data_IF_993133861241
#
_entry.id   IF_993133861241
#
_cell.length_a   1.000
_cell.length_b   1.000
_cell.length_c   1.000
_cell.angle_alpha   90.00
_cell.angle_beta   90.00
_cell.angle_gamma   90.00
#
_symmetry.space_group_name_H-M   'P 1'
#
loop_
_entity.id
_entity.type
_entity.pdbx_description
1 polymer ?
#
# COMPACT_ATOMS: atom_id res chain seq x y z
N UNK A 1 31.02 -16.15 -9.11
CA UNK A 1 32.10 -14.22 -9.15
C UNK A 1 31.09 -14.17 -7.99
N UNK A 2 31.33 -14.42 -6.28
CA UNK A 2 30.97 -13.59 -5.45
C UNK A 2 30.92 -12.20 -5.33
N UNK A 3 30.02 -11.38 -5.23
CA UNK A 3 29.88 -9.82 -4.63
C UNK A 3 29.33 -9.79 -3.37
N UNK A 4 29.89 -9.96 -2.42
CA UNK A 4 29.61 -9.34 -1.11
C UNK A 4 28.66 -8.32 -0.90
N UNK A 5 27.47 -8.56 -0.54
CA UNK A 5 26.91 -7.79 0.18
C UNK A 5 27.00 -7.75 1.71
N UNK A 6 27.93 -7.02 2.26
CA UNK A 6 28.65 -6.48 3.35
C UNK A 6 27.88 -4.94 3.60
N UNK A 7 27.43 -4.95 4.36
CA UNK A 7 26.83 -4.10 5.79
C UNK A 7 25.75 -4.40 6.25
N UNK A 8 24.95 -5.07 6.55
CA UNK A 8 24.29 -5.65 7.55
C UNK A 8 24.13 -5.41 9.08
N UNK A 9 23.76 -4.58 9.44
CA UNK A 9 23.61 -4.43 11.00
C UNK A 9 22.90 -5.29 11.89
N UNK A 10 23.67 -6.62 12.38
CA UNK A 10 23.18 -7.77 12.94
C UNK A 10 23.08 -7.14 14.12
N UNK A 11 21.96 -6.95 14.50
CA UNK A 11 21.58 -6.89 15.88
C UNK A 11 21.13 -8.28 16.37
N UNK A 12 22.08 -8.82 16.85
CA UNK A 12 22.03 -9.95 17.85
C UNK A 12 21.24 -9.68 19.01
N UNK A 13 19.97 -10.00 18.88
CA UNK A 13 18.93 -9.96 19.86
C UNK A 13 18.89 -11.57 20.62
N UNK A 14 19.95 -11.95 21.67
CA UNK A 14 19.51 -13.43 22.03
C UNK A 14 18.72 -13.39 23.31
N UNK A 15 17.34 -14.34 22.90
CA UNK A 15 16.09 -14.42 23.91
C UNK A 15 15.79 -13.37 24.19
N UNK A 16 14.68 -12.52 24.19
CA UNK A 16 14.17 -12.17 25.41
C UNK A 16 12.29 -12.25 24.68
N UNK A 17 11.09 -12.75 25.39
CA UNK A 17 10.28 -12.60 25.82
C UNK A 17 9.42 -11.47 25.23
N UNK A 18 8.79 -11.75 23.67
CA UNK A 18 8.24 -10.01 23.16
C UNK A 18 7.02 -9.66 23.85
N UNK A 19 7.37 -8.37 24.16
CA UNK A 19 7.00 -7.49 24.40
C UNK A 19 5.99 -7.32 22.92
N UNK A 20 4.69 -7.23 22.36
CA UNK A 20 4.37 -7.35 21.19
C UNK A 20 4.43 -5.41 20.67
N UNK A 21 4.90 -4.55 21.66
CA UNK A 21 4.80 -3.11 21.64
C UNK A 21 6.17 -2.71 20.85
N UNK A 22 7.59 -3.91 21.05
CA UNK A 22 9.01 -3.32 20.74
C UNK A 22 8.84 -3.88 19.28
N UNK A 23 8.44 -4.67 18.89
CA UNK A 23 8.70 -5.60 17.42
C UNK A 23 8.00 -4.27 16.61
N UNK A 24 6.96 -4.04 16.89
CA UNK A 24 6.05 -2.48 16.60
C UNK A 24 6.68 -1.45 16.22
N UNK A 25 7.63 -0.74 17.37
CA UNK A 25 8.30 0.20 17.47
C UNK A 25 9.58 -0.16 16.10
N UNK A 26 10.08 -1.32 16.55
CA UNK A 26 11.34 -1.64 15.35
C UNK A 26 11.35 -1.74 13.78
N UNK A 27 9.52 -2.27 13.51
CA UNK A 27 9.72 -2.42 11.97
C UNK A 27 8.85 -0.87 11.82
N UNK A 28 8.48 0.21 12.33
CA UNK A 28 8.21 1.15 11.83
C UNK A 28 9.28 1.63 11.60
N UNK A 29 10.72 1.57 12.22
CA UNK A 29 11.73 2.52 11.90
C UNK A 29 12.54 1.85 11.15
N UNK A 30 12.06 0.13 10.84
CA UNK A 30 13.12 -0.53 9.71
C UNK A 30 12.22 0.15 8.35
N UNK A 31 10.76 -0.16 8.50
CA UNK A 31 9.89 0.87 7.23
C UNK A 31 10.68 2.10 6.60
N UNK A 32 10.25 2.83 7.80
CA UNK A 32 10.94 4.45 7.53
C UNK A 32 12.48 4.25 6.91
N UNK A 33 13.71 3.67 7.45
CA UNK A 33 14.92 3.41 6.82
C UNK A 33 15.19 2.70 5.86
N UNK A 34 14.21 1.92 5.36
CA UNK A 34 14.46 1.11 4.16
C UNK A 34 13.60 1.99 2.88
N UNK A 35 12.89 2.61 3.29
CA UNK A 35 12.35 3.62 2.29
C UNK A 35 12.75 4.66 2.26
N UNK A 36 13.56 5.53 2.94
CA UNK A 36 14.44 6.51 3.11
C UNK A 36 15.94 6.54 2.52
N UNK A 37 16.22 5.16 2.60
CA UNK A 37 17.28 5.20 1.62
C UNK A 37 17.44 5.63 -0.38
N UNK A 38 18.09 6.51 -0.10
CA UNK A 38 18.67 6.97 -1.68
C UNK A 38 18.43 5.98 -2.68
N UNK A 39 19.57 4.89 -2.13
CA UNK A 39 19.32 3.36 -3.64
C UNK A 39 18.03 3.36 -3.55
N UNK A 40 17.38 3.39 -3.15
CA UNK A 40 15.59 2.71 -2.73
C UNK A 40 14.74 3.98 -3.37
N UNK A 41 14.70 4.91 -3.15
CA UNK A 41 14.32 6.29 -3.35
C UNK A 41 14.22 7.29 -4.14
N UNK A 42 15.32 7.22 -4.80
CA UNK A 42 15.68 7.85 -5.74
C UNK A 42 15.86 7.25 -7.41
N UNK A 43 15.39 7.70 -8.12
CA UNK A 43 15.47 7.35 -9.84
C UNK A 43 17.09 7.48 -9.95
N UNK A 44 17.55 6.14 -10.28
CA UNK A 44 19.17 6.58 -11.17
C UNK A 44 19.26 7.18 -12.33
N UNK A 45 20.17 7.04 -12.42
CA UNK A 45 20.51 7.67 -14.00
C UNK A 45 19.91 6.55 -15.14
N UNK A 46 20.23 5.16 -14.75
CA UNK A 46 19.77 4.33 -15.92
C UNK A 46 17.81 4.11 -15.68
N UNK A 47 17.57 3.91 -14.85
CA UNK A 47 16.57 4.14 -14.96
C UNK A 47 14.93 5.38 -15.33
N UNK A 48 16.19 6.69 -15.35
CA UNK A 48 15.54 7.97 -16.01
C UNK A 48 15.44 8.30 -16.75
N UNK A 49 13.98 8.58 -17.32
CA UNK A 49 13.35 8.94 -18.47
C UNK A 49 14.64 10.16 -19.61
N UNK A 50 14.72 10.95 -18.61
CA UNK A 50 16.16 11.90 -19.29
C UNK A 50 16.28 12.82 -17.73
N UNK A 51 17.36 13.25 -17.65
CA UNK A 51 18.07 14.24 -16.81
C UNK A 51 17.35 15.31 -15.96
N UNK A 52 15.83 15.20 -16.71
CA UNK A 52 15.39 16.15 -15.76
C UNK A 52 15.13 15.34 -14.24
N UNK A 53 14.89 13.78 -14.56
CA UNK A 53 14.61 13.14 -13.07
C UNK A 53 15.28 12.04 -12.95
N UNK A 54 16.60 12.01 -13.23
CA UNK A 54 17.71 11.80 -12.22
C UNK A 54 17.16 12.02 -10.78
N UNK A 55 17.66 11.08 -10.14
CA UNK A 55 17.97 11.64 -8.60
C UNK A 55 16.41 12.11 -8.28
N UNK A 56 15.65 11.96 -9.09
CA UNK A 56 13.93 12.07 -8.49
C UNK A 56 13.83 11.55 -7.44
N UNK A 57 13.53 11.99 -5.80
CA UNK A 57 12.92 11.37 -4.36
C UNK A 57 11.78 10.72 -5.11
N UNK A 58 11.17 9.44 -4.62
CA UNK A 58 9.85 8.75 -5.05
C UNK A 58 9.07 8.98 -3.97
N UNK A 59 8.91 8.98 -2.79
CA UNK A 59 8.24 8.52 -1.55
C UNK A 59 8.69 9.97 -0.44
N UNK A 60 7.78 10.57 0.16
CA UNK A 60 8.14 11.04 1.58
C UNK A 60 7.88 9.95 2.55
N UNK A 61 8.41 10.46 4.32
CA UNK A 61 8.35 9.13 5.43
C UNK A 61 7.05 8.65 5.62
N UNK A 62 6.96 7.22 5.04
CA UNK A 62 5.83 6.06 5.56
C UNK A 62 4.72 6.30 6.71
N UNK A 63 3.76 5.84 6.78
CA UNK A 63 3.08 5.62 7.88
C UNK A 63 2.76 4.02 7.77
N UNK A 64 2.50 3.29 9.20
CA UNK A 64 1.86 2.21 9.19
C UNK A 64 0.93 1.87 9.90
N UNK A 65 -0.07 0.67 9.46
CA UNK A 65 -1.00 0.95 10.71
C UNK A 65 -1.00 -0.49 10.74
N UNK A 66 -1.83 -1.40 11.79
CA UNK A 66 -2.25 -2.52 11.71
C UNK A 66 -3.69 -2.87 12.34
N UNK A 67 -3.80 -4.28 11.73
CA UNK A 67 -5.22 -4.53 12.10
C UNK A 67 -5.16 -6.06 12.50
N UNK A 68 -5.78 -5.99 13.18
CA UNK A 68 -6.57 -7.30 13.46
C UNK A 68 -6.91 -8.61 12.33
N UNK A 69 -6.54 -9.57 11.99
CA UNK A 69 -6.73 -10.52 10.74
C UNK A 69 -8.31 -10.93 10.79
N UNK A 70 -8.85 -10.77 12.53
CA UNK A 70 -10.05 -11.24 12.57
C UNK A 70 -11.30 -10.00 12.47
N UNK A 71 -10.52 -8.91 11.95
CA UNK A 71 -11.51 -7.50 12.25
C UNK A 71 -12.63 -8.04 11.04
N UNK A 72 -14.08 -7.89 11.95
CA UNK A 72 -15.17 -8.08 11.11
C UNK A 72 -15.48 -7.42 9.72
N UNK A 73 -14.72 -6.44 9.48
CA UNK A 73 -14.93 -5.98 8.30
C UNK A 73 -14.12 -6.47 7.12
N UNK A 74 -13.62 -7.35 7.24
CA UNK A 74 -12.92 -8.17 6.38
C UNK A 74 -14.29 -9.64 5.68
N UNK A 75 -15.11 -10.09 7.04
CA UNK A 75 -16.41 -10.88 6.45
C UNK A 75 -17.10 -9.95 5.72
N UNK A 76 -17.38 -8.77 5.90
CA UNK A 76 -18.03 -7.90 5.31
C UNK A 76 -17.67 -7.53 3.91
N UNK A 77 -16.60 -7.40 3.41
CA UNK A 77 -15.32 -6.94 2.57
C UNK A 77 -16.13 -8.31 1.68
N UNK A 78 -15.73 -9.80 1.85
CA UNK A 78 -15.84 -11.14 1.36
C UNK A 78 -17.52 -11.23 0.71
N UNK A 79 -18.59 -10.97 1.41
CA UNK A 79 -19.27 -10.92 1.07
C UNK A 79 -20.60 -9.60 -0.03
N UNK A 80 -20.13 -8.44 0.79
CA UNK A 80 -20.69 -7.47 0.41
C UNK A 80 -20.45 -7.47 -1.30
N UNK A 81 -21.07 -7.65 -2.41
CA UNK A 81 -20.32 -7.50 -3.88
C UNK A 81 -20.68 -5.99 -3.83
N UNK A 82 -21.00 -5.15 -3.13
CA UNK A 82 -21.46 -3.62 -3.47
C UNK A 82 -19.84 -3.37 -3.22
N UNK A 83 -18.79 -3.99 -2.34
CA UNK A 83 -17.74 -3.08 -1.85
C UNK A 83 -16.40 -4.42 -2.72
N UNK A 84 -16.88 -5.02 -2.64
CA UNK A 84 -15.35 -5.96 -3.76
C UNK A 84 -15.96 -6.50 -4.49
N UNK A 85 -16.88 -6.78 -4.88
CA UNK A 85 -17.51 -7.40 -5.67
C UNK A 85 -17.70 -9.48 -5.78
N UNK A 86 -17.68 -9.25 -4.60
CA UNK A 86 -17.38 -10.62 -3.83
C UNK A 86 -16.31 -11.51 -4.26
N UNK A 87 -14.89 -10.86 -4.43
CA UNK A 87 -13.85 -11.03 -4.97
C UNK A 87 -12.56 -11.07 -3.14
N UNK A 88 -12.86 -10.58 -2.75
CA UNK A 88 -12.14 -9.91 -1.64
C UNK A 88 -11.83 -11.50 -0.96
N UNK A 89 -10.76 -12.21 -0.54
CA UNK A 89 -9.95 -13.08 0.02
C UNK A 89 -9.76 -12.61 1.62
N UNK A 90 -10.47 -12.72 2.67
CA UNK A 90 -10.01 -12.55 3.77
C UNK A 90 -8.74 -13.18 4.66
N UNK A 91 -7.93 -12.33 5.46
CA UNK A 91 -6.90 -13.07 5.78
C UNK A 91 -7.14 -14.07 6.08
N UNK A 92 -7.64 -14.43 6.78
CA UNK A 92 -7.41 -16.32 7.20
C UNK A 92 -7.39 -17.31 5.93
N UNK A 93 -8.23 -16.81 5.06
CA UNK A 93 -7.91 -17.76 3.47
C UNK A 93 -6.32 -17.31 3.01
N UNK A 94 -5.95 -16.17 3.53
CA UNK A 94 -4.11 -16.04 2.79
C UNK A 94 -3.60 -17.27 3.77
N UNK A 95 -3.56 -17.36 5.19
CA UNK A 95 -2.99 -17.73 6.03
C UNK A 95 -4.10 -18.06 6.93
N UNK A 96 -4.17 -19.48 7.66
CA UNK A 96 -4.88 -20.11 8.53
C UNK A 96 -4.74 -19.08 9.99
N UNK A 97 -3.33 -19.19 10.29
CA UNK A 97 -3.11 -18.87 11.37
C UNK A 97 -2.66 -17.35 11.61
N UNK A 98 -3.16 -16.60 10.66
CA UNK A 98 -3.31 -15.09 10.65
C UNK A 98 -3.97 -14.29 12.18
N UNK A 99 -2.89 -13.30 12.11
CA UNK A 99 -3.68 -12.47 13.67
C UNK A 99 -3.21 -10.88 13.47
N UNK A 100 -2.40 -10.69 12.45
CA UNK A 100 -2.04 -9.34 12.26
C UNK A 100 -2.14 -8.92 10.90
N UNK A 101 -2.62 -8.11 10.02
CA UNK A 101 -2.66 -7.40 8.99
C UNK A 101 -1.71 -6.45 9.28
N UNK A 102 -0.57 -6.03 8.33
CA UNK A 102 0.08 -4.70 8.34
C UNK A 102 0.11 -4.20 7.35
N UNK A 103 -0.53 -2.75 7.71
CA UNK A 103 -0.72 -1.81 6.06
C UNK A 103 0.33 -0.84 6.11
N UNK A 104 0.77 -0.17 5.15
CA UNK A 104 1.95 1.06 4.96
C UNK A 104 1.52 1.78 3.78
N UNK A 105 1.27 2.96 4.41
CA UNK A 105 1.28 3.94 3.47
C UNK A 105 2.46 4.54 2.81
N UNK A 106 2.91 4.53 1.63
CA UNK A 106 4.04 5.66 0.98
C UNK A 106 3.69 6.75 0.77
N UNK A 107 3.58 7.81 1.01
CA UNK A 107 2.82 9.38 0.59
C UNK A 107 4.20 9.63 -0.95
N UNK A 108 3.53 9.67 -2.12
CA UNK A 108 4.68 10.33 -2.95
C UNK A 108 5.44 11.92 -2.66
N UNK A 109 6.90 11.60 -3.28
CA UNK A 109 7.49 13.23 -2.52
C UNK A 109 7.09 14.48 -3.50
N UNK A 110 7.24 15.28 -2.69
CA UNK A 110 6.73 16.71 -2.78
C UNK A 110 6.99 17.20 -4.20
N UNK A 111 8.13 16.57 -4.42
CA UNK A 111 8.33 16.30 -6.45
C UNK A 111 7.08 16.07 -7.25
N UNK A 112 7.03 15.05 -6.94
CA UNK A 112 6.40 13.86 -7.86
C UNK A 112 5.05 14.55 -7.75
N UNK A 113 4.80 15.03 -6.82
CA UNK A 113 2.98 15.90 -6.40
C UNK A 113 2.77 17.28 -7.42
N UNK A 114 4.06 17.80 -7.25
CA UNK A 114 4.26 19.29 -8.18
C UNK A 114 4.44 18.43 -9.26
N UNK A 115 5.01 17.84 -9.99
CA UNK A 115 4.89 17.44 -10.98
C UNK A 115 4.27 17.07 -12.21
N UNK A 116 3.35 16.18 -11.29
CA UNK A 116 1.92 15.81 -12.06
C UNK A 116 1.00 16.96 -11.72
N UNK A 117 0.59 18.12 -10.90
CA UNK A 117 -0.23 19.04 -10.72
C UNK A 117 -0.08 19.92 -11.88
N UNK A 118 1.19 19.83 -12.95
CA UNK A 118 1.71 21.14 -14.05
C UNK A 118 0.39 20.83 -15.00
N UNK A 119 0.31 19.64 -15.83
CA UNK A 119 -0.38 18.89 -16.83
C UNK A 119 -1.67 18.31 -15.50
N UNK A 120 -3.15 18.45 -15.91
CA UNK A 120 -4.53 17.72 -15.78
C UNK A 120 -4.80 16.63 -16.29
N UNK A 121 -4.37 16.38 -17.86
CA UNK A 121 -4.43 16.16 -18.79
C UNK A 121 -3.63 14.80 -19.16
N UNK A 122 -2.59 14.92 -18.84
CA UNK A 122 -1.52 13.93 -19.00
C UNK A 122 -0.62 13.54 -17.92
N UNK A 123 -0.25 12.45 -17.25
CA UNK A 123 0.86 12.04 -16.28
C UNK A 123 2.40 12.65 -16.61
N UNK A 124 2.35 12.99 -15.33
CA UNK A 124 3.79 13.84 -15.60
C UNK A 124 4.96 12.77 -15.51
N UNK A 125 6.34 12.95 -15.90
CA UNK A 125 7.57 11.92 -15.95
C UNK A 125 7.71 11.44 -14.74
N UNK A 126 7.80 12.16 -13.08
CA UNK A 126 8.13 11.94 -12.24
C UNK A 126 6.85 11.22 -11.31
N UNK A 127 5.28 11.07 -12.43
CA UNK A 127 4.42 10.49 -11.46
C UNK A 127 4.44 8.75 -12.51
N UNK A 128 4.86 8.63 -13.41
CA UNK A 128 5.49 7.74 -14.52
C UNK A 128 6.44 6.71 -13.66
N UNK A 129 7.37 7.47 -13.10
CA UNK A 129 7.99 6.83 -12.45
C UNK A 129 7.77 6.76 -10.94
N UNK A 130 7.45 7.25 -10.43
CA UNK A 130 6.30 6.73 -9.16
C UNK A 130 5.85 5.43 -9.19
N UNK A 131 5.09 5.30 -10.36
CA UNK A 131 4.52 4.75 -10.82
C UNK A 131 5.44 3.21 -10.92
N UNK A 132 6.38 3.25 -11.53
CA UNK A 132 7.20 1.88 -12.02
C UNK A 132 8.27 1.54 -11.20
N UNK A 133 9.15 2.83 -10.82
CA UNK A 133 9.92 2.68 -9.89
C UNK A 133 9.64 1.96 -8.86
N UNK A 134 9.02 3.09 -8.23
CA UNK A 134 8.28 3.04 -6.70
C UNK A 134 7.21 2.08 -6.48
N UNK A 135 6.30 0.94 -7.47
CA UNK A 135 6.31 -0.01 -7.25
C UNK A 135 7.52 -1.41 -7.10
N UNK A 136 8.43 -1.10 -7.71
CA UNK A 136 9.92 -1.89 -7.27
C UNK A 136 10.35 -1.78 -6.26
N UNK A 137 10.13 -0.40 -5.71
CA UNK A 137 10.66 0.10 -4.00
C UNK A 137 9.61 -0.74 -3.30
N UNK A 138 8.50 -0.81 -3.60
CA UNK A 138 7.93 -1.29 -2.51
C UNK A 138 7.80 -2.89 -2.90
N UNK A 139 7.98 -3.51 -3.61
CA UNK A 139 7.78 -4.81 -3.87
C UNK A 139 8.76 -5.19 -2.85
N UNK A 140 10.30 -4.66 -3.54
CA UNK A 140 11.40 -5.06 -2.39
C UNK A 140 10.91 -4.81 -0.93
N UNK A 141 10.46 -3.95 -0.21
CA UNK A 141 9.93 -3.58 1.12
C UNK A 141 9.22 -4.85 1.48
N UNK A 142 8.25 -5.02 0.66
CA UNK A 142 7.15 -6.21 1.35
C UNK A 142 8.21 -7.61 1.64
N UNK A 143 8.53 -8.09 0.57
CA UNK A 143 9.78 -9.32 0.09
C UNK A 143 10.85 -8.76 1.62
N UNK A 144 11.68 -7.75 2.14
CA UNK A 144 12.30 -7.07 3.16
C UNK A 144 11.51 -7.34 4.30
N UNK A 145 10.24 -6.97 4.78
CA UNK A 145 9.89 -6.99 6.31
C UNK A 145 9.48 -8.92 5.80
N UNK A 146 8.68 -9.40 4.96
CA UNK A 146 8.47 -10.87 4.90
C UNK A 146 9.59 -11.74 5.43
N UNK A 147 11.19 -11.25 5.21
CA UNK A 147 12.11 -11.99 5.60
C UNK A 147 12.69 -11.79 6.73
N UNK A 148 12.50 -10.53 7.28
CA UNK A 148 12.47 -9.86 8.98
C UNK A 148 11.98 -11.20 10.00
N UNK A 149 10.14 -10.93 9.30
CA UNK A 149 9.58 -11.79 10.39
C UNK A 149 9.54 -13.12 10.31
N UNK A 150 10.16 -13.69 9.18
CA UNK A 150 10.49 -15.24 9.09
C UNK A 150 11.83 -15.42 9.87
N UNK A 151 12.64 -14.42 9.55
CA UNK A 151 13.82 -14.65 10.53
C UNK A 151 13.73 -14.50 12.44
N UNK A 152 12.50 -13.43 12.46
CA UNK A 152 11.86 -13.76 14.02
C UNK A 152 11.10 -14.75 14.17
N UNK A 153 10.84 -16.12 13.49
CA UNK A 153 9.81 -17.12 13.79
C UNK A 153 8.70 -17.04 13.17
N UNK A 154 8.38 -15.94 12.56
CA UNK A 154 6.50 -15.47 12.37
C UNK A 154 6.41 -15.81 10.96
N UNK A 155 5.35 -16.97 10.74
CA UNK A 155 5.07 -16.52 9.46
C UNK A 155 4.51 -15.33 8.40
N UNK A 156 4.70 -14.99 7.22
CA UNK A 156 4.26 -13.96 6.93
C UNK A 156 4.14 -14.06 5.08
N UNK A 157 2.62 -13.36 5.21
CA UNK A 157 2.45 -13.61 3.18
C UNK A 157 2.44 -11.89 3.04
N UNK A 158 2.33 -11.66 1.70
CA UNK A 158 2.39 -10.14 1.09
C UNK A 158 1.72 -10.46 0.08
N UNK A 159 0.08 -9.77 0.29
CA UNK A 159 -0.77 -10.60 -1.17
C UNK A 159 -0.53 -10.09 -2.08
N UNK A 160 -0.10 -8.60 -2.28
CA UNK A 160 0.44 -7.47 -3.66
C UNK A 160 1.52 -8.56 -4.47
N UNK A 161 2.21 -9.13 -3.91
CA UNK A 161 3.21 -9.98 -4.54
C UNK A 161 3.26 -11.19 -4.22
N UNK A 162 2.32 -11.92 -4.05
CA UNK A 162 2.18 -13.60 -3.93
C UNK A 162 1.57 -13.52 -5.47
N UNK A 163 1.71 -14.97 -5.71
CA UNK A 163 1.39 -15.80 -7.13
C UNK A 163 -0.13 -16.10 -7.29
N UNK A 164 -0.72 -15.92 -6.44
CA UNK A 164 -2.27 -16.66 -6.13
C UNK A 164 -3.22 -15.02 -5.76
N UNK A 165 -2.36 -14.00 -6.33
CA UNK A 165 -2.89 -12.21 -6.00
C UNK A 165 -3.49 -12.38 -7.51
N UNK A 166 -4.72 -11.78 -7.43
CA UNK A 166 -5.86 -11.83 -8.87
C UNK A 166 -6.07 -9.92 -8.63
N UNK A 167 -5.06 -9.43 -10.21
CA UNK A 167 -6.28 -8.22 -10.54
C UNK A 167 -6.71 -8.71 -11.70
N UNK A 168 -8.07 -8.67 -11.80
CA UNK A 168 -8.61 -8.41 -12.91
C UNK A 168 -8.98 -6.78 -13.64
N UNK A 169 -8.06 -6.10 -14.41
CA UNK A 169 -8.46 -5.28 -15.25
C UNK A 169 -8.65 -5.71 -16.79
N UNK A 170 -10.17 -5.64 -16.44
CA UNK A 170 -10.61 -6.58 -18.32
C UNK A 170 -10.70 -5.40 -18.76
N UNK A 171 -9.36 -4.73 -19.47
CA UNK A 171 -9.12 -3.80 -20.81
C UNK A 171 -9.66 -4.63 -22.06
N UNK A 172 -9.55 -6.26 -21.69
CA UNK A 172 -9.19 -7.30 -23.38
C UNK A 172 -10.52 -7.50 -23.46
N UNK A 173 -11.21 -7.70 -22.78
CA UNK A 173 -12.62 -8.21 -23.72
C UNK A 173 -13.96 -7.70 -23.92
N UNK A 174 -13.65 -7.51 -24.92
CA UNK A 174 -15.27 -6.91 -25.99
C UNK A 174 -15.21 -5.08 -25.88
N UNK A 175 -14.25 -4.50 -26.70
CA UNK A 175 -14.48 -3.16 -26.75
C UNK A 175 -16.22 -2.87 -27.09
N UNK A 176 -16.90 -3.76 -27.04
CA UNK A 176 -18.16 -3.48 -27.66
C UNK A 176 -19.51 -3.58 -26.76
N UNK A 177 -18.76 -3.93 -25.60
CA UNK A 177 -19.59 -4.22 -23.97
C UNK A 177 -19.55 -3.12 -23.15
N UNK A 178 -20.78 -2.57 -22.45
CA UNK A 178 -20.85 -1.51 -21.18
C UNK A 178 -19.17 -2.43 -20.12
N UNK A 179 -18.21 -1.69 -19.96
CA UNK A 179 -17.57 -1.96 -18.87
C UNK A 179 -18.34 -1.79 -17.38
N UNK A 180 -18.83 -3.09 -16.45
CA UNK A 180 -18.95 -3.24 -15.24
C UNK A 180 -18.46 -3.18 -14.42
N UNK A 181 -18.88 -2.92 -13.00
CA UNK A 181 -18.29 -3.01 -12.32
C UNK A 181 -17.59 -4.09 -11.68
N UNK A 182 -17.67 -5.48 -11.78
CA UNK A 182 -17.56 -6.38 -12.09
C UNK A 182 -16.35 -6.75 -12.75
N UNK A 183 -15.81 -5.97 -13.77
CA UNK A 183 -14.90 -6.06 -15.15
C UNK A 183 -13.34 -5.30 -14.21
N UNK A 184 -13.46 -4.73 -12.97
CA UNK A 184 -12.64 -4.15 -12.23
C UNK A 184 -12.22 -4.63 -11.31
N UNK A 185 -11.30 -5.30 -10.37
CA UNK A 185 -11.10 -5.80 -8.77
C UNK A 185 -9.96 -6.73 -8.91
N UNK A 186 -9.88 -6.83 -7.40
CA UNK A 186 -8.84 -7.54 -7.21
C UNK A 186 -9.29 -8.71 -5.87
N UNK A 187 -8.41 -9.83 -5.54
CA UNK A 187 -9.13 -10.78 -4.58
C UNK A 187 -8.31 -10.11 -3.06
N UNK A 188 -7.53 -9.13 -3.56
CA UNK A 188 -6.94 -8.30 -2.19
C UNK A 188 -7.23 -6.37 -2.22
N UNK A 189 -7.84 -5.86 -1.20
CA UNK A 189 -7.70 -4.74 -1.82
C UNK A 189 -7.06 -4.00 -0.84
N UNK A 190 -5.88 -3.26 -1.42
CA UNK A 190 -5.45 -2.74 -0.31
C UNK A 190 -5.54 -1.12 0.62
N UNK A 191 -6.56 -0.64 -0.39
CA UNK A 191 -7.39 0.66 0.46
C UNK A 191 -8.10 0.27 1.42
N UNK A 192 -9.15 -1.30 1.33
CA UNK A 192 -10.02 -1.68 2.26
C UNK A 192 -8.78 -2.66 3.76
N UNK A 193 -8.32 -2.65 3.14
CA UNK A 193 -7.49 -3.11 4.38
C UNK A 193 -6.68 -1.77 5.02
N UNK A 194 -6.27 -0.91 4.37
CA UNK A 194 -5.63 0.28 5.04
C UNK A 194 -6.93 1.25 5.85
N UNK A 195 -8.03 1.30 5.64
CA UNK A 195 -9.38 1.34 6.27
C UNK A 195 -9.56 0.76 7.63
N UNK A 196 -8.91 -0.92 7.52
CA UNK A 196 -9.31 -1.59 8.57
C UNK A 196 -8.06 -1.07 9.27
N UNK A 197 -6.98 -1.11 9.55
CA UNK A 197 -5.86 -0.75 9.80
C UNK A 197 -5.56 0.29 10.49
N UNK A 198 -6.79 1.34 10.05
CA UNK A 198 -6.73 3.02 11.27
C UNK A 198 -5.87 3.92 10.17
N UNK A 199 -5.37 3.76 9.19
CA UNK A 199 -4.29 4.77 7.74
C UNK A 199 -5.36 5.87 7.72
N UNK A 200 -6.80 5.69 7.61
CA UNK A 200 -7.93 6.82 6.99
C UNK A 200 -9.06 6.31 6.37
N UNK A 201 -9.46 7.17 5.90
CA UNK A 201 -11.42 7.27 5.61
C UNK A 201 -10.90 7.17 3.95
N UNK A 202 -12.69 6.51 3.30
CA UNK A 202 -12.80 6.88 1.86
C UNK A 202 -13.04 8.31 1.74
N UNK A 203 -12.96 8.93 0.20
CA UNK A 203 -13.54 10.14 -0.09
C UNK A 203 -14.43 9.81 -1.63
N UNK A 204 -14.83 11.06 -1.75
CA UNK A 204 -15.39 11.36 -3.20
C UNK A 204 -15.06 10.12 -4.32
N UNK A 205 -13.75 10.90 -4.81
CA UNK A 205 -12.84 10.21 -5.38
C UNK A 205 -12.52 8.56 -5.49
N UNK A 206 -13.60 8.19 -4.27
CA UNK A 206 -12.60 6.43 -4.01
C UNK A 206 -11.72 6.09 -3.50
N UNK A 207 -10.60 7.76 -3.32
CA UNK A 207 -9.37 7.07 -2.56
C UNK A 207 -9.65 7.24 -1.05
N UNK A 208 -8.46 6.49 -0.57
CA UNK A 208 -8.45 6.51 0.79
C UNK A 208 -7.59 8.07 1.32
N UNK A 209 -8.08 8.76 2.09
CA UNK A 209 -7.93 10.03 2.96
C UNK A 209 -6.88 9.56 3.59
N UNK A 210 -5.63 9.30 4.28
CA UNK A 210 -4.94 9.77 5.53
C UNK A 210 -4.33 10.55 6.13
N UNK A 211 -4.06 10.93 6.68
CA UNK A 211 -3.55 11.73 8.05
C UNK A 211 -2.24 12.51 6.98
N UNK A 212 -1.54 11.52 5.82
CA UNK A 212 -0.48 12.24 4.84
C UNK A 212 -1.34 12.46 3.54
N UNK A 213 -2.66 12.52 3.71
CA UNK A 213 -3.17 13.02 2.08
C UNK A 213 -3.63 11.69 1.47
N UNK A 214 -4.25 11.68 -0.06
CA UNK A 214 -4.47 11.04 -1.02
C UNK A 214 -3.54 10.46 -1.94
N UNK A 215 -2.28 11.51 -2.13
CA UNK A 215 -1.32 10.63 -3.24
C UNK A 215 -0.09 10.21 -2.24
N UNK A 216 -0.41 9.17 -2.86
CA UNK A 216 0.82 7.81 -2.40
C UNK A 216 -0.16 6.30 -2.72
N UNK A 217 0.25 5.45 -1.98
CA UNK A 217 0.40 3.73 -2.71
C UNK A 217 0.39 3.33 -0.94
N UNK A 218 -0.21 1.89 -0.98
CA UNK A 218 -0.57 1.46 -0.33
C UNK A 218 0.62 0.07 -0.48
N UNK A 219 0.90 -0.85 0.43
CA UNK A 219 1.34 -2.33 0.59
C UNK A 219 1.01 -2.77 1.84
N UNK A 220 0.62 -4.01 1.86
CA UNK A 220 0.36 -4.39 3.36
C UNK A 220 1.03 -6.05 2.99
N UNK A 221 1.50 -6.48 4.55
CA UNK A 221 1.27 -7.77 4.76
C UNK A 221 0.84 -8.53 5.61
N UNK A 222 0.34 -9.38 6.07
CA UNK A 222 -0.56 -10.38 6.74
C UNK A 222 0.54 -11.35 7.69
N UNK A 223 0.28 -11.10 8.84
CA UNK A 223 1.54 -12.08 10.06
C UNK A 223 0.61 -13.26 10.55
N UNK A 224 1.39 -14.01 11.21
CA UNK A 224 0.81 -14.91 12.37
C UNK A 224 1.54 -14.26 13.78
N UNK A 225 2.43 -13.00 13.90
CA UNK A 225 2.73 -12.48 14.57
C UNK A 225 1.48 -11.23 15.44
N UNK A 226 1.86 -11.43 17.12
CA UNK A 226 0.26 -10.89 16.99
C UNK A 226 0.74 -9.33 17.62
N UNK A 227 0.04 -8.28 16.82
CA UNK A 227 0.35 -6.73 17.37
C UNK A 227 -1.41 -6.56 17.59
N UNK A 228 -1.18 -5.56 18.63
CA UNK A 228 -2.04 -4.62 18.99
C UNK A 228 -2.59 -4.05 17.70
N UNK A 229 -4.22 -3.48 17.37
CA UNK A 229 -4.56 -3.14 16.14
C UNK A 229 -4.46 -1.72 16.63
N UNK A 230 -4.01 -0.84 15.63
CA UNK A 230 -3.53 0.73 15.46
C UNK A 230 -5.56 1.26 15.82
N UNK A 231 -5.86 2.06 16.79
CA UNK A 231 -7.16 2.85 16.72
C UNK A 231 -8.27 3.73 15.41
N UNK A 232 -9.28 3.33 15.17
CA UNK A 232 -9.30 3.40 14.58
C UNK A 232 -9.98 5.24 15.10
N UNK A 233 -9.64 6.42 14.38
CA UNK A 233 -10.11 7.69 14.77
C UNK A 233 -11.44 8.40 13.92
N UNK A 234 -11.89 7.15 13.51
CA UNK A 234 -13.42 7.70 12.44
C UNK A 234 -14.29 6.47 12.93
N UNK A 235 -15.59 6.76 12.70
CA UNK A 235 -16.34 5.85 12.54
C UNK A 235 -17.42 5.90 11.55
N UNK A 236 -17.26 6.79 10.37
CA UNK A 236 -17.87 6.47 9.03
C UNK A 236 -16.93 6.60 7.98
N UNK A 237 -16.85 5.61 7.02
CA UNK A 237 -16.10 5.62 5.69
C UNK A 237 -15.78 6.85 5.19
N UNK A 238 -16.15 7.97 5.51
CA UNK A 238 -15.94 9.17 4.57
C UNK A 238 -15.63 10.30 5.65
N UNK A 239 -15.21 10.17 7.11
CA UNK A 239 -14.87 11.22 7.78
C UNK A 239 -13.88 12.32 7.84
N UNK A 240 -13.04 11.64 6.83
CA UNK A 240 -11.92 12.62 6.42
C UNK A 240 -11.93 13.35 4.88
N UNK A 241 -13.24 13.48 4.63
CA UNK A 241 -13.70 13.71 3.02
C UNK A 241 -14.35 15.04 3.84
N UNK A 242 -13.85 16.43 3.51
CA UNK A 242 -15.04 17.51 3.46
C UNK A 242 -15.81 18.01 2.53
N UNK A 243 -16.34 16.80 1.65
CA UNK A 243 -17.51 16.86 0.63
C UNK A 243 -17.17 17.76 0.10
N UNK A 244 -15.66 18.53 -0.67
CA UNK A 244 -15.95 19.76 -1.17
C UNK A 244 -15.97 19.77 -2.42
N UNK A 245 -16.24 18.60 -3.15
CA UNK A 245 -16.67 18.26 -4.40
C UNK A 245 -14.97 18.38 -5.35
N UNK A 246 -13.82 19.42 -5.15
CA UNK A 246 -12.85 19.32 -5.80
C UNK A 246 -12.14 18.30 -6.70
N UNK A 247 -12.48 16.99 -6.30
CA UNK A 247 -11.60 16.06 -7.21
C UNK A 247 -12.80 14.96 -8.03
N UNK A 248 -14.28 15.68 -8.03
CA UNK A 248 -15.06 15.87 -9.28
C UNK A 248 -14.82 16.87 -10.51
N UNK A 249 -14.96 18.15 -9.80
CA UNK A 249 -13.83 19.18 -10.64
C UNK A 249 -13.05 18.82 -11.49
N UNK A 250 -12.27 18.38 -11.07
CA UNK A 250 -10.93 18.24 -11.52
C UNK A 250 -10.76 16.86 -12.48
N UNK A 251 -12.35 15.87 -12.58
CA UNK A 251 -11.73 14.69 -13.22
C UNK A 251 -11.81 14.89 -14.48
N UNK A 252 -11.18 14.39 -15.12
CA UNK A 252 -10.72 14.37 -16.73
C UNK A 252 -11.82 13.82 -17.73
N UNK A 253 -12.35 12.82 -17.37
CA UNK A 253 -13.79 12.24 -17.94
C UNK A 253 -15.32 13.18 -17.31
N UNK A 254 -14.87 14.26 -16.08
CA UNK A 254 -16.20 14.50 -16.19
C UNK A 254 -17.33 13.53 -15.83
N UNK A 255 -17.25 12.38 -14.72
CA UNK A 255 -17.86 11.54 -14.43
C UNK A 255 -18.96 12.28 -13.80
N UNK A 256 -20.54 11.65 -14.23
CA UNK A 256 -21.31 11.83 -12.85
C UNK A 256 -21.75 10.67 -12.19
N UNK A 257 -20.66 9.56 -12.07
CA UNK A 257 -21.15 8.74 -11.28
C UNK A 257 -19.89 8.96 -9.77
N UNK A 258 -20.71 9.28 -8.99
CA UNK A 258 -19.72 9.57 -7.59
C UNK A 258 -20.67 8.88 -6.31
#
# INVERSE_FOLDING_TARGET
MNVFFRNCIIYHVFGLRDYTGEIGIILEKIVEDFILDPEINHVSKEEAADESVVGLKLFDKPIIGYASANDELYEKFKIDEKITHGRFIPPQEWMEDAKTVISIFLPYSKQVKAGNRRNMREPSKEWLHVRREGKKAIDKLSLYIKEILTQKGYLCVAPGIEDCFEEIIDIWLDINRSLDNSDFGSNWSQRHVAYVAGLGTFGLSKTLITKKGVAGTFTSLITNMEHEPTKRDYQGIYDYCSMCGACISNCPPKSDHF
#
